data_IF_347082455372
#
_entry.id   IF_347082455372
#
_cell.length_a   1.000
_cell.length_b   1.000
_cell.length_c   1.000
_cell.angle_alpha   90.00
_cell.angle_beta   90.00
_cell.angle_gamma   90.00
#
_symmetry.space_group_name_H-M   'P 1'
#
loop_
_entity.id
_entity.type
_entity.pdbx_description
1 polymer ?
#
# COMPACT_ATOMS: atom_id res chain seq x y z
N UNK A 1 21.23 -33.06 4.84
CA UNK A 1 20.02 -32.92 5.57
C UNK A 1 20.33 -31.82 6.30
N UNK A 2 19.86 -30.87 6.59
CA UNK A 2 19.00 -29.77 5.68
C UNK A 2 19.52 -28.69 4.93
N UNK A 3 19.68 -28.46 3.73
CA UNK A 3 17.91 -28.26 3.32
C UNK A 3 17.80 -27.28 3.69
N UNK A 4 17.63 -25.71 2.84
CA UNK A 4 16.47 -24.93 2.42
C UNK A 4 17.25 -23.90 1.70
N UNK A 5 16.70 -23.46 0.96
CA UNK A 5 16.81 -22.57 -0.80
C UNK A 5 16.32 -20.88 -0.11
N UNK A 6 16.57 -20.08 -1.25
CA UNK A 6 17.27 -18.65 -1.02
C UNK A 6 15.72 -17.93 -0.50
N UNK A 7 16.02 -16.93 0.31
CA UNK A 7 14.86 -15.70 0.63
C UNK A 7 14.46 -15.05 -0.53
N UNK A 8 13.05 -15.43 -1.00
CA UNK A 8 12.77 -14.36 -1.63
C UNK A 8 12.75 -13.11 -1.88
N UNK A 9 13.70 -12.52 -1.78
CA UNK A 9 13.22 -10.66 -2.35
C UNK A 9 12.52 -10.70 -3.36
N UNK A 10 10.93 -10.48 -2.54
CA UNK A 10 9.97 -9.97 -3.50
C UNK A 10 9.88 -8.25 -3.69
N UNK A 11 11.10 -8.60 -4.63
CA UNK A 11 10.94 -7.06 -5.49
C UNK A 11 10.29 -7.22 -6.52
N UNK A 12 8.82 -6.17 -5.76
CA UNK A 12 7.70 -5.81 -6.76
C UNK A 12 8.20 -4.48 -7.69
N UNK A 13 9.18 -4.93 -8.76
CA UNK A 13 10.01 -4.09 -9.95
C UNK A 13 8.48 -4.09 -10.86
N UNK A 14 7.69 -2.72 -10.76
CA UNK A 14 6.87 -2.22 -12.07
C UNK A 14 7.65 -1.35 -12.77
N UNK A 15 7.91 -2.04 -14.40
CA UNK A 15 8.77 -1.47 -14.81
C UNK A 15 7.86 0.34 -15.48
N UNK A 16 8.92 1.70 -15.49
CA UNK A 16 8.53 2.60 -15.86
C UNK A 16 7.58 1.95 -17.50
N UNK A 17 6.48 2.91 -17.95
CA UNK A 17 6.36 3.38 -19.10
C UNK A 17 5.33 5.12 -18.74
N UNK A 18 6.19 5.77 -19.08
CA UNK A 18 5.60 7.35 -19.35
C UNK A 18 4.81 7.37 -20.00
N UNK A 19 3.58 8.01 -19.78
CA UNK A 19 2.37 8.45 -20.37
C UNK A 19 1.37 9.05 -19.37
N UNK A 20 1.04 10.05 -20.03
CA UNK A 20 0.15 11.03 -18.56
C UNK A 20 -0.50 10.83 -17.69
N UNK A 21 -0.75 9.78 -17.24
CA UNK A 21 -1.66 9.15 -16.48
C UNK A 21 -1.03 8.87 -15.29
N UNK A 22 0.53 8.98 -14.99
CA UNK A 22 1.62 8.77 -13.92
C UNK A 22 1.41 9.53 -12.82
N UNK A 23 0.62 10.57 -13.10
CA UNK A 23 0.46 11.39 -11.90
C UNK A 23 -0.67 10.80 -10.71
N UNK A 24 -1.60 10.43 -11.57
CA UNK A 24 -2.58 9.52 -10.72
C UNK A 24 -2.52 8.55 -10.55
N UNK A 25 -1.44 7.90 -10.60
CA UNK A 25 -1.26 6.78 -10.51
C UNK A 25 0.23 6.62 -9.13
N UNK A 26 0.99 7.74 -9.24
CA UNK A 26 2.03 8.51 -8.08
C UNK A 26 1.00 8.67 -6.93
N UNK A 27 -0.59 9.51 -7.34
CA UNK A 27 -1.32 9.59 -5.55
C UNK A 27 -1.68 8.22 -5.37
N UNK A 28 -2.24 7.52 -6.46
CA UNK A 28 -2.42 6.55 -5.99
C UNK A 28 -1.52 5.52 -5.43
N UNK A 29 -0.13 5.21 -5.36
CA UNK A 29 0.96 4.93 -4.74
C UNK A 29 1.25 5.42 -3.37
N UNK A 30 1.09 6.74 -3.33
CA UNK A 30 1.51 7.51 -2.26
C UNK A 30 0.34 7.67 -1.26
N UNK A 31 -1.13 7.08 -1.57
CA UNK A 31 -1.89 7.03 -0.66
C UNK A 31 -2.07 5.42 0.26
N UNK A 32 -1.55 4.71 -1.05
CA UNK A 32 -1.34 2.96 -0.67
C UNK A 32 -0.44 3.19 0.24
N UNK A 33 1.01 3.50 0.17
CA UNK A 33 2.23 3.70 0.73
C UNK A 33 1.73 4.50 2.28
N UNK A 34 1.04 5.24 2.05
CA UNK A 34 0.52 6.19 3.42
C UNK A 34 0.08 5.19 4.37
N UNK A 35 -1.14 4.94 3.66
CA UNK A 35 -1.58 3.76 4.65
C UNK A 35 -1.16 2.42 4.90
N UNK A 36 -0.65 1.98 4.34
CA UNK A 36 0.51 1.05 4.92
C UNK A 36 1.54 1.16 6.41
N UNK A 37 2.05 2.66 5.99
CA UNK A 37 2.40 3.16 7.34
C UNK A 37 2.07 3.67 8.39
N UNK A 38 1.23 4.60 8.28
CA UNK A 38 0.08 4.92 8.98
C UNK A 38 -1.07 3.48 10.25
N UNK A 39 -1.09 2.57 9.35
CA UNK A 39 -1.55 1.33 9.90
C UNK A 39 -0.76 0.65 10.80
N UNK A 40 0.35 0.37 10.70
CA UNK A 40 1.56 0.62 11.09
C UNK A 40 2.37 0.79 12.10
N UNK A 41 1.94 2.22 12.60
CA UNK A 41 1.94 3.10 13.91
C UNK A 41 1.10 3.32 15.08
N UNK A 42 -0.13 2.59 14.65
CA UNK A 42 -1.54 2.00 15.48
C UNK A 42 -1.09 0.20 15.96
N UNK A 43 0.16 0.01 15.22
CA UNK A 43 0.58 -1.45 16.43
C UNK A 43 2.12 -1.72 16.94
N UNK A 44 2.01 -2.28 17.63
CA UNK A 44 3.87 -2.93 18.03
C UNK A 44 4.38 -3.17 16.55
N UNK A 45 6.02 -3.09 17.15
CA UNK A 45 7.06 -3.44 16.01
C UNK A 45 6.34 -5.19 15.88
N UNK A 46 6.95 -5.23 14.49
CA UNK A 46 6.56 -6.71 13.92
C UNK A 46 5.27 -7.48 13.14
N UNK A 47 4.31 -6.25 13.71
CA UNK A 47 3.03 -6.67 13.39
C UNK A 47 2.88 -6.88 12.13
N UNK A 48 2.01 -7.83 11.16
CA UNK A 48 1.51 -8.19 10.01
C UNK A 48 0.68 -7.42 9.62
N UNK A 49 0.00 -6.90 8.63
CA UNK A 49 -0.72 -6.53 8.51
C UNK A 49 -1.44 -7.30 6.76
N UNK A 50 -2.35 -7.71 6.69
CA UNK A 50 -2.77 -8.40 5.46
C UNK A 50 -3.02 -7.09 4.34
N UNK A 51 -3.07 -8.16 3.40
CA UNK A 51 -3.62 -7.33 1.82
C UNK A 51 -4.73 -6.64 1.90
N UNK A 52 -5.78 -7.62 2.68
CA UNK A 52 -7.27 -7.55 2.05
C UNK A 52 -7.44 -6.23 3.18
N UNK A 53 -7.02 -6.35 4.49
CA UNK A 53 -6.89 -5.12 5.19
C UNK A 53 -6.80 -3.50 4.96
N UNK A 54 -5.37 -3.37 4.29
CA UNK A 54 -4.57 -2.47 3.53
C UNK A 54 -5.75 -1.82 2.09
N UNK A 55 -6.65 -3.17 1.52
CA UNK A 55 -7.18 -2.26 0.97
C UNK A 55 -8.64 -1.80 1.04
N UNK A 56 -9.27 -2.76 2.01
CA UNK A 56 -10.29 -2.50 2.91
C UNK A 56 -10.05 -0.77 3.18
N UNK A 57 -9.00 -0.57 4.54
CA UNK A 57 -8.56 0.50 4.59
C UNK A 57 -8.09 1.62 3.41
N UNK A 58 -7.83 1.54 2.13
CA UNK A 58 -8.18 2.64 1.07
C UNK A 58 -9.57 3.06 0.43
N UNK A 59 -10.22 1.76 0.74
CA UNK A 59 -12.01 2.39 0.15
C UNK A 59 -12.56 3.19 1.52
N UNK A 60 -11.92 3.12 2.99
CA UNK A 60 -12.79 3.47 3.64
C UNK A 60 -12.35 5.41 3.65
N UNK A 61 -11.11 5.04 3.51
CA UNK A 61 -10.08 6.55 3.31
C UNK A 61 -10.62 7.74 2.51
N UNK A 62 -10.75 7.16 1.25
CA UNK A 62 -11.48 7.85 0.31
C UNK A 62 -13.03 7.87 0.38
N UNK A 63 -13.68 7.08 0.83
CA UNK A 63 -14.63 7.66 1.18
C UNK A 63 -14.85 8.95 2.32
N UNK A 64 -14.07 8.50 3.00
CA UNK A 64 -14.02 9.02 4.44
C UNK A 64 -13.27 10.89 3.97
N UNK A 65 -12.11 10.86 2.68
CA UNK A 65 -12.10 12.08 2.46
C UNK A 65 -13.11 12.70 1.56
N UNK A 66 -13.85 11.84 0.58
CA UNK A 66 -15.02 12.44 -0.26
C UNK A 66 -15.78 12.74 0.34
N UNK A 67 -16.21 12.44 1.86
CA UNK A 67 -17.38 13.28 2.64
C UNK A 67 -16.62 14.60 3.66
N UNK A 68 -15.76 14.48 3.79
CA UNK A 68 -15.02 15.63 4.71
C UNK A 68 -14.92 16.43 4.03
N UNK A 69 -14.50 16.19 2.13
CA UNK A 69 -13.73 17.63 0.73
C UNK A 69 -15.26 17.98 0.37
N UNK A 70 -16.92 17.68 1.12
CA UNK A 70 -18.02 18.30 0.78
C UNK A 70 -18.18 17.77 -1.08
N UNK A 71 -18.36 16.54 -1.16
CA UNK A 71 -18.91 15.69 -2.08
C UNK A 71 -20.61 15.15 -1.82
#
# INVERSE_FOLDING_TARGET
MEGLSPESSTSCSHGNGVDSGDAQEHDRLLLTVGIGRIMRKAFPENVKISREAKDFMQECIIEFISFVTIK
#
